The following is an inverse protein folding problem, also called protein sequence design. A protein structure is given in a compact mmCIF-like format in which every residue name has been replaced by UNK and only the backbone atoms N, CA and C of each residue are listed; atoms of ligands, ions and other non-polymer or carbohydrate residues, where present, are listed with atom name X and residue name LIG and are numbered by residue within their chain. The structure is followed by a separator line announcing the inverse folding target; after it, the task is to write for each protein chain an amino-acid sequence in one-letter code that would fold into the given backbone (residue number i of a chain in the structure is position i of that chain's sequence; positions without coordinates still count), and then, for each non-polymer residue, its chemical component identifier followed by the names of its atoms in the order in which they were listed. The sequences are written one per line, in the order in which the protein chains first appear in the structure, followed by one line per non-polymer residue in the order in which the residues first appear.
data_IF_946688873854
#
_entry.id   IF_946688873854
#
_cell.length_a   1.000
_cell.length_b   1.000
_cell.length_c   1.000
_cell.angle_alpha   90.00
_cell.angle_beta   90.00
_cell.angle_gamma   90.00
#
_symmetry.space_group_name_H-M   'P 1'
#
loop_
_entity.id
_entity.type
_entity.pdbx_description
1 polymer ?
#
# COMPACT_ATOMS: atom_id res chain seq x y z
N UNK A 1 -22.89 -27.13 -46.94
CA UNK A 1 -21.42 -26.39 -47.55
C UNK A 1 -20.22 -27.10 -46.40
N UNK A 2 -19.73 -27.25 -46.67
CA UNK A 2 -18.68 -27.67 -46.30
C UNK A 2 -17.44 -26.65 -45.65
N UNK A 3 -17.21 -26.61 -43.99
CA UNK A 3 -16.66 -26.27 -43.40
C UNK A 3 -15.19 -26.31 -44.39
N UNK A 4 -14.77 -24.51 -44.70
CA UNK A 4 -12.95 -24.73 -45.10
C UNK A 4 -12.18 -23.94 -43.74
N UNK A 5 -11.47 -25.02 -43.70
CA UNK A 5 -10.41 -24.96 -42.52
C UNK A 5 -8.98 -24.05 -43.34
N UNK A 6 -9.08 -23.11 -42.74
CA UNK A 6 -7.46 -22.20 -42.92
C UNK A 6 -6.46 -23.18 -41.80
N UNK A 7 -5.46 -23.59 -42.51
CA UNK A 7 -3.72 -23.92 -41.72
C UNK A 7 -3.03 -22.85 -42.48
N UNK A 8 -2.65 -22.12 -40.78
CA UNK A 8 -1.41 -20.60 -41.05
C UNK A 8 -1.94 -20.13 -39.80
N UNK A 9 -1.14 -19.00 -39.66
CA UNK A 9 -1.40 -17.54 -38.58
C UNK A 9 -2.17 -16.66 -39.21
N UNK A 10 -3.00 -16.93 -40.36
CA UNK A 10 -3.84 -15.44 -40.58
C UNK A 10 -3.18 -14.33 -41.11
N UNK A 11 -2.21 -14.57 -41.40
CA UNK A 11 -1.28 -13.04 -41.80
C UNK A 11 -1.52 -12.57 -42.98
N UNK A 12 -1.81 -13.81 -43.76
CA UNK A 12 -1.91 -13.03 -45.09
C UNK A 12 -3.72 -13.21 -45.67
N UNK A 13 -4.79 -13.31 -44.40
CA UNK A 13 -6.24 -13.14 -44.48
C UNK A 13 -6.59 -11.57 -44.36
N UNK A 14 -7.42 -11.04 -45.32
CA UNK A 14 -8.06 -9.71 -45.34
C UNK A 14 -8.82 -9.54 -44.75
N UNK A 15 -9.17 -9.15 -43.59
CA UNK A 15 -10.60 -8.96 -42.84
C UNK A 15 -10.34 -9.50 -41.34
N UNK A 16 -9.60 -10.50 -41.05
CA UNK A 16 -9.00 -10.77 -40.16
C UNK A 16 -8.90 -10.26 -39.26
N UNK A 17 -9.67 -10.17 -38.04
CA UNK A 17 -8.81 -9.00 -36.81
C UNK A 17 -7.83 -10.38 -35.67
N UNK A 18 -6.75 -9.87 -36.27
CA UNK A 18 -5.53 -10.97 -35.80
C UNK A 18 -5.40 -9.42 -34.85
N UNK A 19 -5.79 -9.21 -33.28
CA UNK A 19 -4.79 -8.68 -32.40
C UNK A 19 -6.24 -8.67 -31.14
N UNK A 20 -5.96 -7.74 -30.11
CA UNK A 20 -6.92 -7.50 -29.07
C UNK A 20 -7.13 -5.76 -29.24
N UNK A 21 -7.98 -5.59 -28.69
CA UNK A 21 -7.95 -3.95 -29.13
C UNK A 21 -8.05 -3.39 -27.98
N UNK A 22 -7.54 -2.55 -27.31
CA UNK A 22 -7.28 -1.67 -26.21
C UNK A 22 -8.09 -1.05 -25.87
N UNK A 23 -8.86 -0.47 -25.07
CA UNK A 23 -9.78 0.98 -25.15
C UNK A 23 -9.22 1.52 -23.76
N UNK A 24 -9.37 2.73 -23.40
CA UNK A 24 -9.11 3.37 -22.53
C UNK A 24 -10.69 4.56 -22.78
N UNK A 25 -11.67 4.91 -21.34
CA UNK A 25 -12.82 5.49 -22.02
C UNK A 25 -13.21 5.10 -23.16
N UNK A 26 -13.59 4.13 -23.68
CA UNK A 26 -14.26 3.90 -25.37
C UNK A 26 -13.29 4.48 -26.28
N UNK A 27 -12.47 5.03 -26.17
CA UNK A 27 -11.54 5.44 -27.30
C UNK A 27 -10.38 4.17 -27.32
N UNK A 28 -10.06 3.70 -28.57
CA UNK A 28 -9.09 3.12 -28.76
C UNK A 28 -7.35 3.51 -28.44
N UNK A 29 -6.78 3.02 -27.68
CA UNK A 29 -5.22 2.80 -27.12
C UNK A 29 -4.20 2.11 -27.85
N UNK A 30 -4.93 1.26 -28.64
CA UNK A 30 -3.96 0.48 -29.28
C UNK A 30 -4.75 -1.08 -30.32
N UNK A 31 -3.91 -0.70 -31.42
CA UNK A 31 -4.68 -2.21 -32.41
C UNK A 31 -3.35 -3.24 -32.58
N UNK A 32 -3.73 -4.21 -32.93
CA UNK A 32 -3.03 -4.70 -33.69
C UNK A 32 -1.58 -5.51 -32.84
N UNK A 33 -1.88 -5.44 -31.27
CA UNK A 33 -1.09 -5.73 -30.35
C UNK A 33 -0.60 -7.24 -30.40
N UNK A 34 0.51 -7.39 -30.05
CA UNK A 34 0.84 -9.14 -30.19
C UNK A 34 1.22 -9.34 -28.49
N UNK A 35 1.35 -8.45 -27.73
CA UNK A 35 1.71 -8.38 -25.88
C UNK A 35 0.86 -7.06 -25.55
N UNK A 36 0.58 -7.57 -24.38
CA UNK A 36 0.32 -6.69 -23.36
C UNK A 36 1.16 -6.44 -21.72
N UNK A 37 1.94 -5.64 -21.92
CA UNK A 37 3.07 -5.51 -20.29
C UNK A 37 2.48 -5.17 -19.55
N UNK A 38 1.82 -5.81 -18.33
CA UNK A 38 1.43 -5.40 -16.86
C UNK A 38 3.19 -5.26 -16.29
N UNK A 39 3.16 -3.88 -15.86
CA UNK A 39 4.32 -3.34 -14.60
C UNK A 39 3.94 -3.61 -13.56
N UNK A 40 4.07 -3.00 -13.00
CA UNK A 40 3.38 -3.02 -11.28
C UNK A 40 2.13 -2.93 -10.94
N UNK A 41 1.47 -3.67 -9.54
CA UNK A 41 0.56 -3.49 -9.39
C UNK A 41 -0.50 -4.37 -10.19
N UNK A 42 -0.40 -5.19 -11.35
CA UNK A 42 -0.96 -6.11 -11.48
C UNK A 42 -0.61 -7.42 -11.21
N UNK A 43 -1.21 -8.48 -10.90
CA UNK A 43 -0.89 -10.37 -11.06
C UNK A 43 -1.85 -10.98 -12.39
N UNK A 44 -0.99 -11.40 -12.62
CA UNK A 44 -1.16 -12.75 -14.04
C UNK A 44 -0.69 -13.66 -13.45
N UNK A 45 -2.42 -14.36 -13.92
CA UNK A 45 -2.21 -15.96 -13.52
C UNK A 45 -2.22 -16.76 -14.68
N UNK A 46 -1.80 -17.75 -14.73
CA UNK A 46 -1.66 -18.35 -15.87
C UNK A 46 -2.83 -19.15 -16.07
N UNK A 47 -3.72 -18.80 -17.22
CA UNK A 47 -4.91 -19.61 -17.28
C UNK A 47 -5.07 -20.76 -18.02
N UNK A 48 -6.03 -21.38 -18.14
CA UNK A 48 -6.54 -22.52 -18.64
C UNK A 48 -7.57 -22.36 -19.61
N UNK A 49 -7.78 -23.34 -21.32
CA UNK A 49 -8.65 -22.90 -22.09
C UNK A 49 -8.93 -21.40 -22.64
N UNK A 50 -7.69 -20.40 -22.89
CA UNK A 50 -7.50 -19.32 -23.44
C UNK A 50 -7.98 -17.97 -22.63
N UNK A 51 -8.26 -18.76 -21.50
CA UNK A 51 -8.49 -17.52 -20.71
C UNK A 51 -7.02 -17.20 -19.59
N UNK A 52 -7.03 -16.09 -19.17
CA UNK A 52 -5.72 -15.77 -18.42
C UNK A 52 -6.34 -14.45 -17.52
N UNK A 53 -6.40 -15.05 -16.15
CA UNK A 53 -7.52 -13.73 -15.43
C UNK A 53 -6.30 -12.54 -14.95
N UNK A 54 -6.61 -11.20 -15.43
CA UNK A 54 -6.00 -9.98 -14.25
C UNK A 54 -6.41 -9.98 -13.09
N UNK A 55 -5.63 -9.65 -11.96
CA UNK A 55 -6.07 -9.16 -11.34
C UNK A 55 -5.34 -7.89 -10.67
N UNK A 56 -6.17 -6.89 -10.71
CA UNK A 56 -5.11 -5.70 -9.98
C UNK A 56 -5.65 -4.88 -8.48
N UNK A 57 -4.48 -4.85 -8.00
CA UNK A 57 -5.01 -4.55 -6.76
C UNK A 57 -5.12 -2.96 -6.60
N UNK A 58 -6.42 -2.79 -6.37
CA UNK A 58 -6.47 -1.00 -6.61
C UNK A 58 -6.76 -1.27 -5.21
N UNK A 59 -6.26 -0.13 -3.86
CA UNK A 59 -6.70 -0.37 -2.73
C UNK A 59 -5.78 0.44 -1.55
N UNK A 60 -6.14 0.87 -0.51
CA UNK A 60 -4.97 0.94 0.24
C UNK A 60 -4.92 -0.48 0.74
N UNK A 61 -3.45 -0.37 0.98
CA UNK A 61 -3.34 -1.87 1.82
C UNK A 61 -3.00 -1.88 3.03
N UNK A 62 -3.48 -2.64 4.15
CA UNK A 62 -3.32 -2.62 5.69
C UNK A 62 -2.61 -3.77 6.01
N UNK A 63 -2.06 -3.03 6.99
CA UNK A 63 -0.44 -3.90 7.78
C UNK A 63 -1.35 -3.92 9.22
N UNK A 64 -1.55 -5.16 9.83
CA UNK A 64 -2.25 -5.24 11.11
C UNK A 64 -0.94 -6.06 12.16
N UNK A 65 -0.73 -5.22 13.58
CA UNK A 65 0.90 -5.36 14.18
C UNK A 65 0.28 -5.60 15.84
N UNK A 66 0.75 -6.21 16.74
CA UNK A 66 0.42 -6.47 18.00
C UNK A 66 2.16 -6.42 18.24
N UNK A 67 2.98 -5.95 18.91
CA UNK A 67 3.93 -6.23 19.11
C UNK A 67 4.27 -6.84 21.11
N UNK A 68 4.94 -7.48 21.15
CA UNK A 68 5.43 -7.62 22.15
C UNK A 68 5.45 -6.37 22.81
N UNK A 69 5.74 -6.06 24.18
CA UNK A 69 6.12 -5.09 25.44
C UNK A 69 8.04 -4.55 25.25
N UNK A 70 7.87 -3.51 25.17
CA UNK A 70 8.93 -2.39 24.60
C UNK A 70 9.70 -3.03 23.20
N UNK A 71 9.10 -3.32 22.35
CA UNK A 71 9.51 -3.58 20.91
C UNK A 71 9.98 -2.29 20.00
N UNK A 72 10.72 -2.52 19.39
CA UNK A 72 10.80 -1.49 18.18
C UNK A 72 9.93 -2.36 17.16
N UNK A 73 9.42 -0.89 16.67
CA UNK A 73 8.21 -1.50 15.40
C UNK A 73 8.44 -0.70 14.31
N UNK A 74 9.13 -1.68 13.51
CA UNK A 74 9.25 -1.18 11.91
C UNK A 74 7.97 -1.37 10.83
N UNK A 75 7.61 -0.51 10.18
CA UNK A 75 6.53 -0.31 9.31
C UNK A 75 7.34 -0.28 8.32
N UNK A 76 6.52 -1.43 7.80
CA UNK A 76 7.12 -1.04 5.86
C UNK A 76 6.25 -0.32 5.14
N UNK A 77 6.45 0.35 4.85
CA UNK A 77 6.23 1.61 3.76
C UNK A 77 6.25 1.20 2.24
N UNK A 78 6.53 0.33 2.15
CA UNK A 78 6.36 -0.77 0.16
C UNK A 78 5.41 -1.43 0.29
N UNK A 79 4.95 -2.26 1.65
CA UNK A 79 4.40 -2.73 1.91
C UNK A 79 2.65 -2.50 2.32
N UNK A 80 2.36 -1.37 3.28
CA UNK A 80 1.34 -0.69 3.57
C UNK A 80 1.31 0.73 3.26
N UNK A 81 -0.07 1.24 3.32
CA UNK A 81 -0.61 2.75 3.18
C UNK A 81 -0.93 3.17 4.46
N UNK A 82 -2.06 1.84 5.39
CA UNK A 82 -2.29 1.83 6.41
C UNK A 82 -1.59 0.94 7.47
N UNK A 83 -1.27 1.20 8.81
CA UNK A 83 -1.08 0.57 9.71
C UNK A 83 -1.30 0.33 10.86
N UNK A 84 -2.30 -0.54 11.48
CA UNK A 84 -3.37 -0.80 12.60
C UNK A 84 -2.37 -1.29 13.90
N UNK A 85 -1.99 -0.42 14.72
CA UNK A 85 -0.91 -1.47 15.96
C UNK A 85 -1.49 -1.00 16.91
N UNK A 86 -1.73 -2.61 17.49
CA UNK A 86 -2.45 -2.56 18.61
C UNK A 86 -1.27 -2.65 19.92
N UNK A 87 -0.93 -1.67 20.66
CA UNK A 87 0.21 -1.39 21.81
C UNK A 87 0.01 -2.16 22.91
N UNK A 88 0.80 -3.22 23.51
CA UNK A 88 1.34 -4.13 24.24
C UNK A 88 1.82 -2.92 25.72
N UNK A 89 1.25 -3.00 26.73
CA UNK A 89 1.75 -2.20 28.20
C UNK A 89 3.51 -1.79 27.99
N UNK A 90 3.90 -0.74 28.20
CA UNK A 90 5.92 -0.45 28.01
C UNK A 90 6.01 0.46 27.29
N UNK A 91 7.42 0.51 27.00
CA UNK A 91 7.90 1.19 26.41
C UNK A 91 7.74 0.97 24.09
N UNK A 92 7.50 1.64 23.55
CA UNK A 92 7.83 1.36 21.99
C UNK A 92 8.23 2.32 21.15
N UNK A 93 9.49 1.95 20.51
CA UNK A 93 9.84 2.90 19.56
C UNK A 93 9.16 2.18 17.95
N UNK A 94 8.65 3.20 17.37
CA UNK A 94 8.22 3.70 15.88
C UNK A 94 9.33 3.89 14.75
N UNK A 95 9.49 3.13 14.34
CA UNK A 95 10.54 3.58 12.84
C UNK A 95 9.59 2.93 12.00
N UNK A 96 10.70 3.06 10.56
CA UNK A 96 10.45 2.81 9.25
C UNK A 96 10.93 2.29 8.37
N UNK A 97 10.91 1.06 6.90
CA UNK A 97 11.50 0.63 6.08
C UNK A 97 10.79 1.55 5.08
N UNK A 98 11.30 0.96 3.62
CA UNK A 98 10.70 1.09 2.38
C UNK A 98 9.82 2.51 1.97
N UNK A 99 9.24 2.83 1.30
CA UNK A 99 8.63 4.16 0.82
C UNK A 99 9.05 4.74 -0.19
N UNK A 100 8.78 5.55 -0.64
CA UNK A 100 8.37 6.52 -1.93
C UNK A 100 8.26 8.13 -1.69
N UNK A 101 9.37 8.55 -2.16
CA UNK A 101 9.11 10.13 -1.65
C UNK A 101 7.39 10.59 -2.74
N UNK A 102 6.65 10.85 -2.01
CA UNK A 102 5.35 11.68 -1.86
C UNK A 102 4.30 10.82 -2.08
N UNK A 103 4.49 9.36 -1.11
CA UNK A 103 3.50 8.52 -0.27
C UNK A 103 3.17 8.69 0.76
N UNK A 104 1.84 8.96 0.56
CA UNK A 104 0.59 9.17 1.94
C UNK A 104 0.72 7.92 2.88
N UNK A 105 0.86 7.97 4.01
CA UNK A 105 0.73 6.93 5.07
C UNK A 105 -0.28 7.12 6.45
N UNK A 106 -0.90 6.35 7.32
CA UNK A 106 -1.44 6.73 8.05
C UNK A 106 -1.21 5.51 9.20
N UNK A 107 -0.76 5.57 10.28
CA UNK A 107 -1.05 4.71 11.52
C UNK A 107 -1.83 5.42 13.07
N UNK A 108 -2.42 3.80 12.91
CA UNK A 108 -3.61 4.05 13.86
C UNK A 108 -3.27 3.25 15.06
N UNK A 109 -3.11 4.11 16.34
CA UNK A 109 -2.01 3.44 17.52
C UNK A 109 -3.01 3.14 18.69
N UNK A 110 -3.48 1.80 18.86
CA UNK A 110 -4.47 1.64 19.92
C UNK A 110 -4.27 1.01 21.01
N UNK A 111 -4.40 1.81 22.30
CA UNK A 111 -3.26 1.90 23.63
C UNK A 111 -4.04 0.60 24.29
N UNK A 112 -3.59 -0.28 25.11
CA UNK A 112 -3.86 -1.98 25.78
C UNK A 112 -5.24 -1.19 26.80
N UNK A 113 -5.94 -2.49 27.03
CA UNK A 113 -6.78 -3.20 27.57
C UNK A 113 -6.13 -2.25 29.13
N UNK A 114 -5.25 -2.39 28.97
CA UNK A 114 -4.46 -2.27 31.00
C UNK A 114 -3.33 -1.99 31.02
N UNK A 115 -2.71 -1.15 31.61
CA UNK A 115 -1.35 -0.60 31.77
C UNK A 115 -1.39 0.66 30.70
N UNK A 116 -0.60 1.68 30.16
CA UNK A 116 0.03 2.48 28.77
C UNK A 116 1.38 1.93 28.16
N UNK A 117 1.50 2.06 27.09
CA UNK A 117 2.38 2.23 26.09
C UNK A 117 2.83 3.65 26.00
N UNK A 118 4.13 4.24 26.88
CA UNK A 118 4.87 5.36 25.80
C UNK A 118 5.42 4.90 24.67
N UNK A 119 4.90 5.59 23.57
CA UNK A 119 5.41 5.66 22.26
C UNK A 119 6.56 6.49 21.76
N UNK A 120 7.02 6.08 21.26
CA UNK A 120 8.58 7.60 20.70
C UNK A 120 8.55 6.89 19.37
N UNK A 121 9.04 7.69 18.60
CA UNK A 121 8.86 7.74 16.66
C UNK A 121 10.26 8.23 16.67
N UNK A 122 11.15 7.22 15.90
CA UNK A 122 12.60 7.46 15.41
C UNK A 122 12.81 9.03 14.70
N UNK A 123 13.98 9.34 14.57
CA UNK A 123 14.18 10.74 13.67
C UNK A 123 13.82 10.93 12.40
N UNK A 124 13.46 9.89 11.61
CA UNK A 124 12.92 9.97 10.43
C UNK A 124 11.75 10.89 10.66
N UNK A 125 10.71 10.63 11.50
CA UNK A 125 9.48 11.38 11.65
C UNK A 125 9.36 12.96 12.14
N UNK A 126 9.02 13.76 11.31
CA UNK A 126 9.23 15.04 11.55
C UNK A 126 7.89 15.75 11.69
N UNK A 127 7.60 16.29 13.14
CA UNK A 127 6.42 16.67 13.47
C UNK A 127 6.60 17.94 13.45
N UNK A 128 5.76 18.66 13.76
CA UNK A 128 5.79 20.48 14.01
C UNK A 128 5.83 20.77 14.59
N UNK A 129 6.81 22.00 14.46
CA UNK A 129 7.71 22.85 15.67
C UNK A 129 8.86 21.52 16.26
N UNK A 130 9.08 20.33 15.64
CA UNK A 130 9.84 19.28 16.04
C UNK A 130 9.76 18.86 17.33
N UNK A 131 8.56 18.60 17.98
CA UNK A 131 7.87 17.65 19.10
C UNK A 131 7.39 16.83 18.60
N UNK A 132 7.39 15.99 19.28
CA UNK A 132 6.33 14.78 19.05
C UNK A 132 4.85 14.91 19.66
N UNK A 133 4.53 14.25 19.32
CA UNK A 133 2.77 14.53 20.24
C UNK A 133 2.69 13.63 21.40
N UNK A 134 2.28 14.24 22.37
CA UNK A 134 1.51 14.31 23.32
C UNK A 134 0.21 12.85 23.24
N UNK A 135 0.75 10.88 22.76
CA UNK A 135 0.04 10.64 22.14
C UNK A 135 -1.34 9.98 23.93
N UNK A 136 -2.51 9.72 23.58
CA UNK A 136 -3.52 9.99 24.57
C UNK A 136 -2.90 8.57 25.37
N UNK A 137 -2.76 8.94 26.97
CA UNK A 137 -2.86 7.67 27.69
C UNK A 137 -4.47 7.57 28.11
N UNK A 138 -4.17 6.34 28.83
CA UNK A 138 -5.16 5.13 29.02
C UNK A 138 -5.75 4.15 28.34
N UNK A 139 -6.39 3.71 28.96
CA UNK A 139 -6.60 2.15 28.30
C UNK A 139 -7.92 2.45 27.01
N UNK A 140 -7.13 1.26 25.97
CA UNK A 140 -7.60 1.99 24.73
C UNK A 140 -8.30 2.75 24.04
N UNK A 141 -7.37 3.88 24.79
CA UNK A 141 -7.59 4.92 23.94
C UNK A 141 -6.28 4.89 21.75
N UNK A 142 -7.59 5.86 21.28
CA UNK A 142 -6.94 5.45 20.21
C UNK A 142 -6.54 6.44 19.41
N UNK A 143 -5.19 6.86 18.68
CA UNK A 143 -4.43 7.73 18.20
C UNK A 143 -3.87 7.92 16.69
N UNK A 144 -3.97 8.50 15.80
CA UNK A 144 -3.91 8.54 14.91
C UNK A 144 -2.86 9.44 13.93
N UNK A 145 -1.83 9.09 13.22
CA UNK A 145 -0.42 9.71 12.86
C UNK A 145 -0.78 9.18 11.20
N UNK A 146 -0.89 10.64 10.48
CA UNK A 146 -0.71 10.39 9.07
C UNK A 146 0.34 11.26 8.97
N UNK A 147 1.26 10.84 8.23
CA UNK A 147 2.71 11.53 7.15
C UNK A 147 2.93 11.28 5.98
N UNK A 148 3.25 12.49 5.34
CA UNK A 148 4.09 11.77 3.80
C UNK A 148 5.37 12.18 3.52
N UNK A 149 5.91 10.85 3.05
CA UNK A 149 7.43 11.01 3.16
C UNK A 149 8.02 11.81 1.82
N UNK A 150 8.62 12.41 2.39
CA UNK A 150 9.26 13.60 1.59
C UNK A 150 10.64 13.71 1.14
N UNK A 151 11.49 12.57 1.63
CA UNK A 151 12.94 12.49 0.98
C UNK A 151 12.95 10.92 1.47
N UNK A 152 13.17 10.02 0.78
CA UNK A 152 13.72 8.75 0.58
C UNK A 152 15.23 8.89 0.49
N UNK A 153 16.29 7.96 1.33
CA UNK A 153 17.26 7.63 0.99
C UNK A 153 18.27 6.64 0.24
N UNK A 154 19.54 7.14 0.01
CA UNK A 154 19.97 6.39 -1.29
C UNK A 154 19.48 4.88 -1.36
N UNK A 155 19.23 3.90 0.14
CA UNK A 155 18.85 2.78 0.29
C UNK A 155 17.37 2.26 -0.28
N UNK A 156 16.67 3.15 -0.22
CA UNK A 156 15.48 2.60 -0.60
C UNK A 156 14.55 3.30 1.23
N UNK A 157 15.17 3.58 1.95
CA UNK A 157 14.47 3.50 3.30
C UNK A 157 13.80 5.29 3.53
N UNK A 158 13.20 5.65 4.07
CA UNK A 158 12.27 6.42 3.96
C UNK A 158 13.14 7.44 5.29
N UNK A 159 13.57 8.48 4.99
CA UNK A 159 14.47 9.21 5.74
C UNK A 159 13.63 10.81 6.73
N UNK A 160 13.00 11.10 5.73
CA UNK A 160 12.04 12.24 6.48
C UNK A 160 10.75 12.42 5.99
N UNK A 161 10.43 12.19 7.36
CA UNK A 161 8.43 11.87 6.69
C UNK A 161 7.93 13.04 7.90
N UNK A 162 7.01 13.66 7.18
CA UNK A 162 6.13 15.30 7.75
C UNK A 162 5.26 14.20 8.53
N UNK A 163 4.59 14.35 9.29
CA UNK A 163 3.42 13.74 10.52
C UNK A 163 2.93 14.90 11.17
N UNK A 164 1.51 14.42 11.29
CA UNK A 164 0.71 15.14 12.40
C UNK A 164 -0.41 13.84 13.16
N UNK A 165 -0.43 14.03 14.45
CA UNK A 165 -1.26 13.39 15.01
C UNK A 165 -2.49 13.70 15.24
N UNK A 166 -3.30 12.98 15.27
CA UNK A 166 -5.00 13.26 15.45
C UNK A 166 -5.56 11.99 16.80
N UNK A 167 -5.81 12.43 18.18
CA UNK A 167 -5.60 12.43 19.31
C UNK A 167 -6.59 11.83 19.68
N UNK A 168 -6.82 10.93 20.54
CA UNK A 168 -7.85 10.64 21.77
C UNK A 168 -9.30 10.54 20.86
N UNK A 169 -9.54 9.89 19.97
CA UNK A 169 -10.53 9.19 19.16
C UNK A 169 -11.16 8.21 20.12
N UNK A 170 -12.90 8.99 19.76
CA UNK A 170 -13.61 8.11 20.93
C UNK A 170 -14.66 7.74 20.49
N UNK A 171 -15.27 6.55 20.47
CA UNK A 171 -16.65 6.26 20.20
C UNK A 171 -17.50 7.01 20.17
N UNK A 172 -18.31 7.88 19.39
CA UNK A 172 -19.50 8.53 19.79
C UNK A 172 -20.58 8.03 20.26
N UNK A 173 -20.93 8.11 21.58
CA UNK A 173 -22.07 7.49 22.10
C UNK A 173 -23.56 7.61 21.50
#
# INVERSE_FOLDING_TARGET
GAAVVYYGDGSNLDGVVSGVEIKSGGSSVGTSLTAINFQSGATVSTGSAGITTITIAAGITTAHQTPSANALITLDLGAAQYHDIRLTAGITTITCTGGTAGDSHSVVLTQPSSGITTVGFSSYFKFPSGSFPALSEGNSKIDLVSFVIRTQGATGVSTELLASAGLNYLSQV
#
